data_IF_447767905257
#
_entry.id   IF_447767905257
#
_cell.length_a   1.000
_cell.length_b   1.000
_cell.length_c   1.000
_cell.angle_alpha   90.00
_cell.angle_beta   90.00
_cell.angle_gamma   90.00
#
_symmetry.space_group_name_H-M   'P 1'
#
loop_
_entity.id
_entity.type
_entity.pdbx_description
1 polymer ?
#
# COMPACT_ATOMS: atom_id res chain seq x y z
N UNK A 1 -45.72 -15.95 -32.25
CA UNK A 1 -46.87 -16.17 -33.34
C UNK A 1 -47.41 -14.63 -32.54
N UNK A 2 -48.23 -13.95 -33.45
CA UNK A 2 -48.84 -13.16 -33.66
C UNK A 2 -50.05 -13.40 -32.72
N UNK A 3 -50.48 -12.38 -32.17
CA UNK A 3 -51.97 -12.64 -31.15
C UNK A 3 -53.32 -12.85 -31.85
N UNK A 4 -53.93 -13.28 -31.19
CA UNK A 4 -55.22 -13.95 -31.69
C UNK A 4 -56.00 -12.53 -32.10
N UNK A 5 -55.58 -11.59 -31.79
CA UNK A 5 -57.09 -10.45 -32.17
C UNK A 5 -55.95 -9.67 -32.89
N UNK A 6 -54.66 -9.86 -33.12
CA UNK A 6 -54.54 -9.14 -34.86
C UNK A 6 -53.35 -9.97 -35.07
N UNK A 7 -53.38 -10.62 -36.32
CA UNK A 7 -53.07 -12.11 -36.68
C UNK A 7 -52.01 -11.25 -37.86
N UNK A 8 -52.24 -10.29 -38.00
CA UNK A 8 -51.22 -9.40 -39.17
C UNK A 8 -50.02 -9.15 -38.50
N UNK A 9 -50.02 -8.58 -36.82
CA UNK A 9 -49.12 -7.92 -36.27
C UNK A 9 -48.04 -8.87 -35.36
N UNK A 10 -46.76 -8.66 -35.63
CA UNK A 10 -45.63 -9.88 -34.92
C UNK A 10 -45.53 -9.35 -33.52
N UNK A 11 -46.35 -9.75 -32.59
CA UNK A 11 -46.32 -9.40 -31.28
C UNK A 11 -44.92 -9.82 -30.89
N UNK A 12 -44.29 -11.47 -30.83
CA UNK A 12 -43.05 -11.90 -29.69
C UNK A 12 -41.95 -11.34 -30.87
N UNK A 13 -41.63 -11.05 -31.64
CA UNK A 13 -40.60 -10.00 -32.52
C UNK A 13 -40.49 -8.77 -32.17
N UNK A 14 -41.53 -8.35 -32.07
CA UNK A 14 -41.48 -6.87 -31.37
C UNK A 14 -41.00 -6.39 -30.05
N UNK A 15 -41.60 -7.62 -29.25
CA UNK A 15 -40.84 -7.45 -28.39
C UNK A 15 -39.81 -7.87 -28.08
N UNK A 16 -39.14 -8.98 -28.42
CA UNK A 16 -38.16 -9.52 -28.10
C UNK A 16 -36.95 -8.24 -28.47
N UNK A 17 -37.85 -7.27 -29.61
CA UNK A 17 -36.25 -6.72 -30.19
C UNK A 17 -36.46 -5.26 -29.44
N UNK A 18 -37.34 -4.89 -28.81
CA UNK A 18 -37.59 -3.87 -27.72
C UNK A 18 -36.89 -4.34 -26.67
N UNK A 19 -37.28 -5.49 -26.37
CA UNK A 19 -36.38 -5.86 -24.62
C UNK A 19 -34.83 -6.26 -25.24
N UNK A 20 -34.28 -6.67 -26.63
CA UNK A 20 -33.22 -6.47 -26.61
C UNK A 20 -32.43 -4.74 -27.40
N UNK A 21 -33.50 -4.31 -27.13
CA UNK A 21 -32.50 -2.62 -27.97
C UNK A 21 -32.66 -1.86 -26.13
N UNK A 22 -33.91 -2.52 -24.93
CA UNK A 22 -33.81 -1.93 -23.66
C UNK A 22 -32.56 -2.60 -22.83
N UNK A 23 -31.84 -3.43 -23.20
CA UNK A 23 -30.90 -4.90 -22.31
C UNK A 23 -29.69 -3.89 -23.31
N UNK A 24 -29.22 -3.52 -24.68
CA UNK A 24 -28.36 -2.63 -25.21
C UNK A 24 -28.07 -1.58 -24.99
N UNK A 25 -28.77 -0.96 -24.51
CA UNK A 25 -28.64 0.63 -23.80
C UNK A 25 -28.73 0.45 -22.08
N UNK A 26 -28.99 -0.13 -21.36
CA UNK A 26 -28.39 -0.51 -20.47
C UNK A 26 -27.42 -0.81 -20.12
N UNK A 27 -27.00 -2.15 -21.22
CA UNK A 27 -25.46 -2.56 -21.22
C UNK A 27 -24.32 -1.39 -21.60
N UNK A 28 -24.47 -0.45 -22.68
CA UNK A 28 -23.64 0.77 -22.91
C UNK A 28 -23.81 1.65 -21.69
N UNK A 29 -24.78 1.94 -21.09
CA UNK A 29 -25.09 2.85 -20.12
C UNK A 29 -24.39 2.73 -19.21
N UNK A 30 -24.05 1.27 -18.68
CA UNK A 30 -23.30 1.03 -17.57
C UNK A 30 -21.33 1.47 -18.07
N UNK A 31 -21.34 2.46 -17.30
CA UNK A 31 -20.11 2.71 -17.00
C UNK A 31 -19.42 1.87 -16.33
N UNK A 32 -19.41 0.38 -16.63
CA UNK A 32 -18.67 -0.98 -16.03
C UNK A 32 -17.40 -0.59 -16.04
N UNK A 33 -16.43 -0.64 -14.97
CA UNK A 33 -15.19 -0.75 -14.90
C UNK A 33 -14.97 -2.05 -15.40
N UNK A 34 -14.23 -1.80 -16.52
CA UNK A 34 -13.60 -2.55 -17.55
C UNK A 34 -13.51 -3.90 -17.06
N UNK A 35 -14.28 -5.04 -17.48
CA UNK A 35 -14.19 -6.28 -16.87
C UNK A 35 -12.55 -7.17 -18.16
N UNK A 36 -12.13 -8.11 -17.42
CA UNK A 36 -10.80 -8.81 -18.26
C UNK A 36 -11.41 -9.05 -19.75
N UNK A 37 -13.25 -9.62 -19.45
CA UNK A 37 -13.32 -10.13 -20.72
C UNK A 37 -13.41 -9.14 -21.95
N UNK A 38 -14.02 -7.52 -21.24
CA UNK A 38 -14.53 -6.73 -22.02
C UNK A 38 -12.96 -5.93 -22.32
N UNK A 39 -11.87 -6.30 -21.91
CA UNK A 39 -10.68 -5.43 -22.37
C UNK A 39 -9.85 -6.44 -22.95
N UNK A 40 -8.96 -6.05 -23.31
CA UNK A 40 -7.78 -6.83 -23.88
C UNK A 40 -6.99 -7.98 -22.85
N UNK A 41 -6.39 -9.13 -23.12
CA UNK A 41 -5.95 -9.67 -22.06
C UNK A 41 -4.66 -9.42 -21.08
N UNK A 42 -4.00 -8.16 -22.05
CA UNK A 42 -3.22 -7.70 -21.44
C UNK A 42 -3.03 -6.29 -20.74
N UNK A 43 -4.61 -6.30 -20.55
CA UNK A 43 -5.03 -4.44 -20.06
C UNK A 43 -4.25 -4.79 -18.13
N UNK A 44 -3.76 -3.98 -17.66
CA UNK A 44 -3.05 -3.69 -16.78
C UNK A 44 -4.38 -3.87 -15.44
N UNK A 45 -3.82 -4.88 -14.39
CA UNK A 45 -4.61 -5.23 -13.06
C UNK A 45 -5.36 -3.72 -12.85
N UNK A 46 -4.48 -3.28 -12.49
CA UNK A 46 -5.13 -1.67 -11.56
C UNK A 46 -6.33 -1.27 -12.77
N UNK A 47 -6.47 -1.23 -14.23
CA UNK A 47 -7.54 -0.61 -14.70
C UNK A 47 -9.22 -2.00 -15.19
N UNK A 48 -8.55 -2.70 -14.70
CA UNK A 48 -9.54 -3.84 -14.77
C UNK A 48 -10.53 -4.49 -12.99
N UNK A 49 -11.55 -4.74 -13.22
CA UNK A 49 -12.42 -5.48 -12.63
C UNK A 49 -11.74 -7.12 -12.15
N UNK A 50 -11.35 -7.24 -10.43
CA UNK A 50 -10.42 -8.31 -10.36
C UNK A 50 -11.64 -9.76 -10.30
N UNK A 51 -10.80 -10.72 -11.19
CA UNK A 51 -11.77 -11.68 -11.17
C UNK A 51 -11.95 -12.51 -9.77
N UNK A 52 -13.04 -13.15 -9.86
CA UNK A 52 -14.43 -13.99 -8.98
C UNK A 52 -13.01 -14.85 -8.48
N UNK A 53 -11.89 -15.62 -8.86
CA UNK A 53 -11.01 -16.25 -7.82
C UNK A 53 -9.85 -15.31 -7.21
N UNK A 54 -9.48 -13.74 -7.45
CA UNK A 54 -9.07 -12.64 -7.32
C UNK A 54 -9.52 -12.12 -5.86
N UNK A 55 -8.22 -12.05 -4.68
CA UNK A 55 -9.15 -11.75 -3.47
C UNK A 55 -9.34 -10.41 -3.85
N UNK A 56 -10.50 -10.01 -3.18
CA UNK A 56 -10.95 -8.19 -2.74
C UNK A 56 -9.95 -7.57 -1.77
N UNK A 57 -9.82 -8.70 -1.15
CA UNK A 57 -8.96 -8.25 -0.03
C UNK A 57 -7.29 -7.42 -0.24
N UNK A 58 -6.51 -8.01 -1.07
CA UNK A 58 -5.24 -8.04 -1.43
C UNK A 58 -5.32 -7.21 -2.23
N UNK A 59 -6.39 -6.47 -3.07
CA UNK A 59 -6.59 -5.74 -4.23
C UNK A 59 -6.98 -4.11 -3.04
N UNK A 60 -7.53 -3.84 -2.69
CA UNK A 60 -8.26 -3.06 -1.68
C UNK A 60 -6.29 -2.55 -0.68
N UNK A 61 -5.97 -3.43 -0.56
CA UNK A 61 -4.61 -3.48 0.37
C UNK A 61 -3.47 -2.75 -0.24
N UNK A 62 -3.20 -3.32 -1.66
CA UNK A 62 -2.53 -2.94 -2.71
C UNK A 62 -3.01 -1.80 -3.40
N UNK A 63 -4.06 -1.29 -3.29
CA UNK A 63 -4.39 -0.05 -4.48
C UNK A 63 -4.29 -0.55 -5.59
N UNK A 64 -4.74 -2.19 -5.78
CA UNK A 64 -4.60 -2.10 -7.28
C UNK A 64 -6.47 -2.56 -7.90
N UNK A 65 -7.09 -1.37 -7.42
CA UNK A 65 -8.26 -1.61 -7.58
C UNK A 65 -9.03 -0.56 -8.78
N UNK A 66 -9.74 -0.68 -9.73
CA UNK A 66 -10.48 -0.24 -10.56
C UNK A 66 -10.45 0.66 -10.22
N UNK A 67 -10.91 2.18 -10.42
CA UNK A 67 -11.09 3.57 -10.25
C UNK A 67 -12.61 3.24 -9.81
N UNK A 68 -13.07 3.94 -8.95
CA UNK A 68 -14.43 3.91 -8.15
C UNK A 68 -15.06 4.37 -8.99
N UNK A 69 -16.06 3.72 -9.21
CA UNK A 69 -17.34 4.72 -10.24
C UNK A 69 -18.15 5.10 -9.65
N UNK A 70 -18.53 4.64 -8.37
CA UNK A 70 -19.13 5.40 -7.08
C UNK A 70 -18.91 5.89 -5.84
N UNK A 71 -19.53 6.70 -5.70
CA UNK A 71 -19.45 7.75 -4.18
C UNK A 71 -18.83 6.44 -3.02
N UNK A 72 -19.73 5.88 -2.80
CA UNK A 72 -20.17 4.67 -1.92
C UNK A 72 -19.97 3.03 -2.33
N UNK A 73 -19.30 2.40 -1.53
CA UNK A 73 -18.47 1.59 -2.29
C UNK A 73 -18.78 0.16 -0.85
N UNK A 74 -19.49 -1.23 -0.64
CA UNK A 74 -19.86 -1.74 0.52
C UNK A 74 -18.51 -3.04 0.30
N UNK A 75 -16.92 -2.41 0.02
CA UNK A 75 -16.36 -3.43 0.07
C UNK A 75 -15.16 -2.92 1.11
N UNK A 76 -14.72 -3.24 1.86
CA UNK A 76 -13.99 -3.06 3.31
C UNK A 76 -12.57 -4.14 3.29
N UNK A 77 -11.64 -3.53 3.57
CA UNK A 77 -10.23 -4.07 4.03
C UNK A 77 -10.54 -3.99 6.06
N UNK A 78 -10.91 -5.34 6.72
CA UNK A 78 -11.06 -5.74 7.94
C UNK A 78 -9.26 -5.19 8.24
N UNK A 79 -9.30 -4.23 9.55
CA UNK A 79 -8.07 -3.86 10.39
C UNK A 79 -6.77 -5.62 10.50
N UNK A 80 -8.08 -6.49 11.10
CA UNK A 80 -7.12 -8.02 11.37
C UNK A 80 -6.79 -8.58 9.54
N UNK A 81 -7.30 -8.56 8.77
CA UNK A 81 -6.57 -8.60 7.78
C UNK A 81 -5.92 -8.00 7.21
N UNK A 82 -5.51 -6.77 7.54
CA UNK A 82 -4.83 -5.86 6.90
C UNK A 82 -3.27 -6.14 7.66
N UNK A 83 -3.59 -6.55 8.76
CA UNK A 83 -2.06 -6.68 9.54
C UNK A 83 -1.72 -8.26 9.38
N UNK A 84 -2.57 -8.97 8.68
CA UNK A 84 -2.21 -10.59 8.79
C UNK A 84 -1.64 -10.65 7.18
N UNK A 85 -2.02 -9.45 6.08
CA UNK A 85 -1.38 -8.96 4.98
C UNK A 85 0.19 -8.56 5.25
N UNK A 86 -0.09 -7.80 5.93
CA UNK A 86 1.26 -6.80 6.59
C UNK A 86 2.49 -7.83 6.86
N UNK A 87 1.99 -8.51 7.95
CA UNK A 87 2.80 -9.83 8.98
C UNK A 87 3.35 -10.86 7.32
N UNK A 88 2.34 -11.33 6.81
CA UNK A 88 2.74 -12.19 5.52
C UNK A 88 3.69 -11.76 5.02
N UNK A 89 3.47 -10.50 4.10
CA UNK A 89 4.52 -9.39 3.48
C UNK A 89 5.93 -9.69 3.83
N UNK A 90 6.19 -9.17 5.45
CA UNK A 90 7.22 -9.39 6.42
C UNK A 90 7.75 -10.59 6.10
N UNK A 91 7.15 -11.93 6.34
CA UNK A 91 7.50 -12.80 6.20
C UNK A 91 8.04 -13.40 4.97
N UNK A 92 7.28 -13.15 3.58
CA UNK A 92 7.72 -13.38 2.50
C UNK A 92 9.21 -12.44 1.85
N UNK A 93 9.38 -11.32 2.36
CA UNK A 93 10.57 -10.42 2.13
C UNK A 93 12.04 -11.03 3.34
N UNK A 94 11.45 -11.26 4.58
CA UNK A 94 12.45 -12.42 4.98
C UNK A 94 12.96 -13.68 4.85
N UNK A 95 11.96 -13.95 3.98
CA UNK A 95 12.41 -15.64 3.07
C UNK A 95 13.27 -15.17 1.78
N UNK A 96 12.74 -13.64 1.65
CA UNK A 96 13.18 -13.44 0.11
C UNK A 96 14.88 -13.37 0.13
N UNK A 97 15.18 -12.41 1.63
CA UNK A 97 16.29 -11.63 2.08
C UNK A 97 17.22 -13.20 2.67
N UNK A 98 16.11 -14.18 2.98
CA UNK A 98 17.51 -15.22 3.61
C UNK A 98 17.96 -15.78 2.29
N UNK A 99 17.17 -15.96 1.30
CA UNK A 99 17.38 -16.67 -0.03
C UNK A 99 18.76 -16.00 -1.07
N UNK A 100 18.61 -14.45 -0.34
CA UNK A 100 19.59 -13.68 -1.12
C UNK A 100 20.85 -13.47 -0.20
N UNK A 101 20.28 -13.95 1.37
CA UNK A 101 21.28 -13.30 2.41
C UNK A 101 22.49 -14.69 3.22
N UNK A 102 22.00 -15.77 2.66
CA UNK A 102 22.74 -17.24 2.54
C UNK A 102 23.81 -16.68 1.43
N UNK A 103 23.81 -15.16 0.35
CA UNK A 103 24.74 -14.81 0.06
C UNK A 103 25.91 -13.55 0.87
N UNK A 104 24.60 -13.34 1.53
CA UNK A 104 25.65 -11.72 2.43
C UNK A 104 24.86 -11.77 3.63
N UNK A 105 25.27 -12.18 4.79
CA UNK A 105 25.54 -11.63 5.94
C UNK A 105 25.24 -10.55 6.05
N UNK A 106 24.64 -10.02 6.92
CA UNK A 106 24.06 -8.70 8.00
C UNK A 106 22.51 -8.62 8.62
N UNK A 107 22.59 -9.23 9.94
CA UNK A 107 21.49 -8.56 10.85
C UNK A 107 21.65 -7.40 11.23
N UNK A 108 20.93 -5.76 10.55
CA UNK A 108 21.21 -4.94 10.87
C UNK A 108 19.69 -4.22 11.49
N UNK A 109 18.93 -4.92 12.82
CA UNK A 109 18.44 -4.42 13.97
C UNK A 109 18.24 -2.79 13.25
N UNK A 110 17.03 -2.10 12.79
CA UNK A 110 16.68 -0.87 12.98
C UNK A 110 16.65 0.16 13.81
N UNK A 111 17.91 0.69 14.55
CA UNK A 111 17.99 0.94 15.76
C UNK A 111 17.04 2.57 15.37
N UNK A 112 15.84 3.11 15.91
CA UNK A 112 14.94 4.14 15.96
C UNK A 112 16.26 5.89 16.31
N UNK A 113 15.93 7.01 15.85
CA UNK A 113 16.92 7.76 16.04
C UNK A 113 17.25 8.03 17.49
N UNK A 114 15.62 7.81 18.22
CA UNK A 114 15.59 7.92 19.91
C UNK A 114 16.74 6.91 20.45
N UNK A 115 16.64 5.63 19.94
CA UNK A 115 17.13 4.87 20.53
C UNK A 115 18.95 5.41 20.22
N UNK A 116 19.55 5.97 19.42
CA UNK A 116 20.89 6.65 19.11
C UNK A 116 21.20 7.71 20.27
N UNK A 117 20.45 8.53 20.41
CA UNK A 117 20.40 9.63 21.20
C UNK A 117 20.63 9.37 22.80
N UNK A 118 19.71 8.24 22.89
CA UNK A 118 19.66 7.35 24.20
C UNK A 118 21.07 6.88 24.78
N UNK A 119 21.83 6.29 23.37
CA UNK A 119 23.01 6.09 23.58
C UNK A 119 23.98 6.96 23.87
N UNK A 120 23.95 7.72 22.98
CA UNK A 120 25.17 8.69 23.08
C UNK A 120 24.88 9.57 24.51
N UNK A 121 24.00 10.05 25.14
CA UNK A 121 23.48 10.38 26.23
C UNK A 121 24.09 9.71 27.49
N UNK A 122 23.99 8.32 27.40
CA UNK A 122 24.32 7.57 28.25
C UNK A 122 25.77 7.47 28.40
N UNK A 123 26.82 7.47 26.91
CA UNK A 123 27.80 7.24 26.88
C UNK A 123 28.76 8.78 27.14
N UNK A 124 27.90 10.05 27.01
CA UNK A 124 28.07 11.37 27.55
C UNK A 124 28.08 10.77 28.94
N UNK A 125 27.32 10.75 30.09
CA UNK A 125 26.91 10.67 31.60
C UNK A 125 27.99 9.64 31.85
N UNK A 126 28.26 8.29 30.92
CA UNK A 126 29.60 7.83 31.65
C UNK A 126 30.70 8.32 31.49
N UNK A 127 31.25 8.99 30.41
CA UNK A 127 31.97 10.07 30.40
C UNK A 127 32.14 10.96 31.25
N UNK A 128 31.83 11.58 31.59
CA UNK A 128 31.37 12.98 32.95
C UNK A 128 31.61 12.10 34.21
N UNK A 129 30.79 10.91 34.26
CA UNK A 129 31.47 10.62 35.86
C UNK A 129 32.83 9.40 35.85
N UNK A 130 33.44 8.95 34.43
CA UNK A 130 34.87 8.30 34.34
C UNK A 130 35.85 9.41 34.27
N UNK A 131 35.50 10.95 33.42
CA UNK A 131 36.69 11.71 33.47
C UNK A 131 36.43 12.79 34.36
N UNK A 132 35.36 12.79 34.80
CA UNK A 132 34.86 14.39 35.69
C UNK A 132 34.35 15.65 34.50
N UNK A 133 33.55 16.92 35.13
CA UNK A 133 33.69 17.71 34.14
C UNK A 133 34.81 17.91 32.83
N UNK A 134 34.36 17.86 31.55
CA UNK A 134 35.08 18.77 30.79
C UNK A 134 35.82 19.61 30.85
N UNK A 135 37.03 19.82 31.65
CA UNK A 135 37.95 21.16 31.72
C UNK A 135 38.06 21.61 30.20
N UNK A 136 37.72 22.49 29.13
CA UNK A 136 38.08 22.99 28.25
C UNK A 136 39.51 23.36 28.57
N UNK A 137 40.44 22.99 28.69
CA UNK A 137 41.94 23.39 28.43
C UNK A 137 42.28 24.81 27.45
N UNK A 138 41.45 25.73 27.70
CA UNK A 138 41.77 26.78 26.97
C UNK A 138 43.28 27.67 27.33
N UNK A 139 44.21 27.52 26.72
CA UNK A 139 45.48 27.60 27.54
C UNK A 139 45.62 29.15 26.84
N UNK A 140 45.15 29.92 26.99
CA UNK A 140 45.52 31.22 26.94
C UNK A 140 45.73 31.82 28.25
N UNK A 141 47.13 32.56 28.75
CA UNK A 141 47.51 33.52 29.87
C UNK A 141 48.12 32.86 31.07
N UNK A 142 49.45 32.40 30.94
CA UNK A 142 50.28 32.35 31.92
C UNK A 142 51.22 32.94 31.73
N UNK A 143 51.46 34.46 32.78
CA UNK A 143 51.85 35.38 32.15
C UNK A 143 52.98 35.48 33.67
N UNK A 144 53.89 34.74 34.09
CA UNK A 144 54.93 34.98 35.36
C UNK A 144 55.88 36.02 34.58
N UNK A 145 55.78 37.46 35.40
CA UNK A 145 56.74 38.35 34.96
C UNK A 145 56.63 39.61 35.24
N UNK A 146 56.59 40.17 36.38
CA UNK A 146 58.10 40.80 36.74
C UNK A 146 57.99 41.76 38.24
N UNK A 147 58.11 41.52 39.09
CA UNK A 147 58.26 42.28 40.64
C UNK A 147 58.57 43.86 40.17
N UNK A 148 57.88 45.16 40.83
CA UNK A 148 58.61 46.43 40.65
C UNK A 148 59.10 46.87 42.10
N UNK A 149 60.69 47.17 41.71
CA UNK A 149 61.22 48.09 42.54
C UNK A 149 60.63 49.54 42.18
#
# INVERSE_FOLDING_TARGET
MAGRNAINKPKIKMLAQSHAKSLRRKRAARNVIQTRSSTSRYAPKALTAPRPSDSKSIALYTGETPPVTSVMTTNTLSKKKAKKIARNKKYMTQKQEEDITMDTNTDSTKQTNLDKAKKALWELVESFEKNGPFVVAWSEGTTLGTQSL
#
